data_IF_887135271089
#
_entry.id   IF_887135271089
#
_cell.length_a   1.000
_cell.length_b   1.000
_cell.length_c   1.000
_cell.angle_alpha   90.00
_cell.angle_beta   90.00
_cell.angle_gamma   90.00
#
_symmetry.space_group_name_H-M   'P 1'
#
loop_
_entity.id
_entity.type
_entity.pdbx_description
1 polymer ?
#
# COMPACT_ATOMS: atom_id res chain seq x y z
N UNK A 1 15.56 3.71 0.74
CA UNK A 1 14.93 2.99 -0.54
C UNK A 1 14.61 1.84 -0.47
N UNK A 2 15.96 0.89 0.29
CA UNK A 2 15.39 -0.26 0.69
C UNK A 2 14.20 -0.87 0.86
N UNK A 3 13.82 -0.20 2.41
CA UNK A 3 13.03 -0.48 3.29
C UNK A 3 11.72 -0.87 2.69
N UNK A 4 11.51 0.62 1.85
CA UNK A 4 9.99 0.60 1.11
C UNK A 4 9.70 -0.72 0.23
N UNK A 5 11.07 -1.27 -0.63
CA UNK A 5 10.94 -1.74 -1.27
C UNK A 5 11.01 -3.13 -1.37
N UNK A 6 12.01 -3.13 0.08
CA UNK A 6 11.54 -4.83 0.70
C UNK A 6 10.17 -4.98 1.15
N UNK A 7 9.23 -4.22 1.90
CA UNK A 7 8.03 -3.72 2.26
C UNK A 7 7.23 -4.61 1.65
N UNK A 8 7.42 -3.77 0.02
CA UNK A 8 6.57 -3.90 -0.96
C UNK A 8 6.66 -5.46 -1.47
N UNK A 9 7.84 -5.97 -1.79
CA UNK A 9 7.85 -7.52 -1.75
C UNK A 9 7.50 -8.15 -1.02
N UNK A 10 7.65 -8.11 0.34
CA UNK A 10 6.83 -8.58 1.58
C UNK A 10 5.40 -8.39 1.65
N UNK A 11 4.87 -7.42 1.01
CA UNK A 11 3.18 -7.56 0.95
C UNK A 11 2.87 -8.01 -0.11
N UNK A 12 3.63 -8.21 -1.31
CA UNK A 12 3.39 -8.83 -2.57
C UNK A 12 3.36 -10.51 -2.48
N UNK A 13 4.22 -11.12 -1.93
CA UNK A 13 4.56 -12.40 -1.16
C UNK A 13 3.74 -12.58 -0.38
N UNK A 14 3.05 -12.11 0.92
CA UNK A 14 2.52 -12.09 1.49
C UNK A 14 0.64 -12.58 1.08
N UNK A 15 0.33 -11.37 0.11
CA UNK A 15 -1.15 -11.51 -0.81
C UNK A 15 -1.16 -12.56 -1.23
N UNK A 16 -0.20 -13.24 -2.11
CA UNK A 16 -0.24 -14.62 -3.11
C UNK A 16 0.27 -16.04 -2.37
N UNK A 17 0.39 -16.02 -0.48
CA UNK A 17 0.69 -16.86 0.29
C UNK A 17 -0.19 -17.90 1.50
N UNK A 18 -0.76 -16.22 1.46
CA UNK A 18 -1.94 -16.30 2.73
C UNK A 18 -3.27 -17.23 2.41
N UNK A 19 -3.53 -18.22 3.38
CA UNK A 19 -4.62 -19.05 3.19
C UNK A 19 -5.96 -18.51 3.35
N UNK A 20 -5.73 -17.08 4.49
CA UNK A 20 -6.67 -16.59 4.50
C UNK A 20 -7.19 -15.08 3.63
N UNK A 21 -7.02 -15.39 2.72
CA UNK A 21 -7.12 -14.47 1.41
C UNK A 21 -8.21 -15.26 0.20
N UNK A 22 -8.33 -14.92 -0.93
CA UNK A 22 -8.95 -15.08 -1.90
C UNK A 22 -8.36 -15.76 -3.12
N UNK A 23 -8.29 -17.13 -3.10
CA UNK A 23 -7.44 -17.93 -3.94
C UNK A 23 -7.17 -17.09 -5.62
N UNK A 24 -8.11 -16.68 -5.87
CA UNK A 24 -8.27 -15.79 -6.95
C UNK A 24 -7.00 -14.72 -7.37
N UNK A 25 -6.08 -14.75 -6.24
CA UNK A 25 -4.89 -13.63 -6.66
C UNK A 25 -5.17 -12.56 -6.25
N UNK A 26 -7.28 -12.26 -6.81
CA UNK A 26 -7.27 -10.63 -6.76
C UNK A 26 -7.51 -9.98 -6.20
N UNK A 27 -6.94 -9.71 -4.76
CA UNK A 27 -6.61 -9.28 -3.42
C UNK A 27 -5.34 -8.86 -4.00
N UNK A 28 -4.07 -9.28 -4.63
CA UNK A 28 -3.09 -8.78 -4.89
C UNK A 28 -2.95 -8.11 -6.19
N UNK A 29 -3.65 -8.25 -7.10
CA UNK A 29 -4.23 -7.56 -8.22
C UNK A 29 -5.06 -6.26 -7.69
N UNK A 30 -5.83 -6.09 -7.16
CA UNK A 30 -6.54 -5.09 -7.00
C UNK A 30 -5.84 -3.64 -5.63
N UNK A 31 -4.60 -4.69 -4.81
CA UNK A 31 -4.61 -3.71 -3.68
C UNK A 31 -2.70 -3.66 -4.39
N UNK A 32 -2.03 -3.90 -4.57
CA UNK A 32 -0.51 -3.98 -4.93
C UNK A 32 -0.54 -2.91 -5.81
N UNK A 33 -1.51 -1.98 -6.58
CA UNK A 33 -0.91 -0.73 -7.20
C UNK A 33 -1.48 0.52 -6.13
N UNK A 34 -1.91 0.51 -5.24
CA UNK A 34 -2.26 1.53 -3.76
C UNK A 34 -0.80 1.46 -2.99
N UNK A 35 -0.65 0.25 -2.81
CA UNK A 35 0.82 -0.06 -2.09
C UNK A 35 1.80 0.85 -2.72
N UNK A 36 2.02 0.08 -4.06
CA UNK A 36 3.28 0.85 -4.84
C UNK A 36 3.34 2.12 -4.93
N UNK A 37 1.89 2.95 -5.42
CA UNK A 37 1.93 4.47 -5.31
C UNK A 37 2.13 4.93 -4.31
N UNK A 38 1.40 4.26 -2.77
CA UNK A 38 1.94 4.99 -1.47
C UNK A 38 3.32 5.14 -1.14
N UNK A 39 3.55 4.14 -1.22
CA UNK A 39 5.36 4.15 -1.34
C UNK A 39 6.18 5.24 -2.20
N UNK A 40 5.73 4.92 -3.89
CA UNK A 40 6.52 6.22 -4.45
C UNK A 40 6.03 7.29 -3.74
N UNK A 41 4.94 7.44 -3.82
CA UNK A 41 4.50 9.25 -3.33
C UNK A 41 5.12 9.51 -1.82
N UNK A 42 5.27 8.51 -1.00
CA UNK A 42 6.26 8.90 0.50
C UNK A 42 7.39 9.31 -0.36
N UNK A 43 8.04 8.40 -0.85
CA UNK A 43 9.87 8.79 -1.23
C UNK A 43 9.90 10.06 -2.27
N UNK A 44 8.96 10.11 -2.89
CA UNK A 44 9.12 11.52 -3.92
C UNK A 44 8.64 12.63 -3.03
N UNK A 45 7.78 12.89 -2.50
CA UNK A 45 7.11 14.06 -1.22
C UNK A 45 8.82 13.95 -0.39
N UNK A 46 9.07 13.03 0.49
CA UNK A 46 10.27 13.29 1.25
C UNK A 46 11.26 13.82 0.52
N UNK A 47 12.02 13.72 -0.92
CA UNK A 47 12.81 13.96 -2.10
C UNK A 47 12.92 15.87 -2.29
N UNK A 48 11.86 15.80 -2.32
CA UNK A 48 11.01 16.81 -3.29
C UNK A 48 11.31 18.03 -1.74
N UNK A 49 10.46 17.47 -0.52
CA UNK A 49 10.46 18.66 0.59
C UNK A 49 11.31 18.10 1.88
N UNK A 50 12.82 18.06 1.65
CA UNK A 50 13.77 17.40 2.91
C UNK A 50 13.34 18.10 4.30
N UNK A 51 12.83 19.14 4.59
CA UNK A 51 12.24 19.74 5.94
C UNK A 51 11.04 19.04 6.12
N UNK A 52 10.07 18.04 5.80
CA UNK A 52 8.97 17.66 6.40
C UNK A 52 9.40 16.47 6.95
N UNK A 53 8.53 15.67 8.12
CA UNK A 53 9.37 15.20 8.69
C UNK A 53 8.45 13.58 8.40
N UNK A 54 8.74 12.43 8.14
CA UNK A 54 8.44 11.64 8.20
C UNK A 54 6.92 10.83 8.29
N UNK A 55 6.70 11.35 9.93
CA UNK A 55 5.34 11.40 9.66
C UNK A 55 4.38 11.96 9.50
N UNK A 56 4.59 13.43 8.90
CA UNK A 56 3.74 14.34 8.52
C UNK A 56 3.57 13.90 6.72
N UNK A 57 4.68 13.63 6.34
CA UNK A 57 4.00 12.87 5.23
C UNK A 57 3.35 11.82 4.71
N UNK A 58 3.57 10.61 5.75
CA UNK A 58 2.66 9.71 5.93
C UNK A 58 1.22 10.20 6.24
N UNK A 59 0.69 11.14 7.22
CA UNK A 59 -0.23 11.07 7.69
C UNK A 59 -0.93 12.55 7.28
N UNK A 60 -0.14 13.39 6.73
CA UNK A 60 -0.68 14.63 6.43
C UNK A 60 -0.60 14.70 5.01
N UNK A 61 0.08 14.02 4.07
CA UNK A 61 0.24 14.20 2.73
C UNK A 61 -1.60 13.48 2.28
N UNK A 62 -2.16 14.36 1.56
CA UNK A 62 -3.42 13.68 1.03
C UNK A 62 -3.82 13.07 0.17
N UNK A 63 -2.47 12.72 -0.96
CA UNK A 63 -2.51 11.95 -1.98
C UNK A 63 -1.88 10.59 -1.60
N UNK A 64 -0.89 11.00 -0.26
CA UNK A 64 -0.80 9.30 0.29
C UNK A 64 -2.13 8.69 1.09
N UNK A 65 -2.76 9.61 1.86
CA UNK A 65 -3.92 9.30 2.73
C UNK A 65 -5.03 8.67 1.90
N UNK A 66 -5.31 9.41 0.40
CA UNK A 66 -6.29 8.92 -0.46
C UNK A 66 -5.81 7.40 -0.76
N UNK A 67 -4.57 6.91 -1.23
CA UNK A 67 -4.27 5.83 -1.67
C UNK A 67 -4.21 4.96 -0.92
N UNK A 68 -4.26 4.99 0.32
CA UNK A 68 -4.01 4.46 2.01
C UNK A 68 -5.69 4.18 2.36
N UNK A 69 -6.29 5.05 2.16
CA UNK A 69 -7.96 4.87 2.13
C UNK A 69 -8.58 3.83 1.35
N UNK A 70 -7.97 4.34 -0.09
CA UNK A 70 -8.11 2.94 -1.23
C UNK A 70 -7.87 1.62 -1.15
N UNK A 71 -6.78 1.07 -0.75
CA UNK A 71 -6.00 0.21 -0.26
C UNK A 71 -7.31 -0.39 0.91
N UNK A 72 -7.26 0.43 1.87
CA UNK A 72 -8.49 -0.38 3.04
C UNK A 72 -9.85 -0.93 2.31
N UNK A 73 -10.16 -0.21 1.18
CA UNK A 73 -11.41 -0.14 1.24
C UNK A 73 -11.30 -1.39 -0.24
N UNK A 74 -9.98 -1.14 -0.60
CA UNK A 74 -10.27 -2.63 -1.28
C UNK A 74 -10.10 -4.42 -0.84
N UNK A 75 -9.34 -4.16 -0.04
CA UNK A 75 -8.68 -4.97 0.45
C UNK A 75 -10.50 -5.60 1.49
N UNK A 76 -10.89 -4.35 2.06
CA UNK A 76 -11.89 -4.84 3.10
C UNK A 76 -13.11 -5.75 2.46
N UNK A 77 -13.64 -4.89 0.94
CA UNK A 77 -14.23 -5.35 0.19
C UNK A 77 -13.82 -6.79 -0.56
N UNK A 78 -12.49 -7.04 -0.85
CA UNK A 78 -12.53 -8.42 -0.95
C UNK A 78 -12.45 -9.41 0.26
N UNK A 79 -12.12 -9.03 1.28
CA UNK A 79 -12.07 -9.75 2.61
C UNK A 79 -13.31 -10.34 2.74
N UNK A 80 -14.72 -9.33 2.64
CA UNK A 80 -15.90 -9.44 2.94
C UNK A 80 -16.87 -10.04 1.68
N UNK A 81 -16.74 -10.30 0.26
CA UNK A 81 -17.26 -10.29 -0.49
C UNK A 81 -16.57 -11.93 -1.56
N UNK A 82 -15.25 -12.27 -0.75
CA UNK A 82 -14.32 -13.29 -1.23
C UNK A 82 -13.94 -14.45 -0.46
N UNK A 83 -15.37 -14.55 1.09
CA UNK A 83 -15.44 -15.72 2.14
C UNK A 83 -16.17 -16.35 1.63
#
# INVERSE_FOLDING_TARGET
ALSGSATFALYVQYTFSAPNLPEDYSMTWLTAPFVGAAVLRYYWVARTNPARDAEEIAFRDPVTLVLVVGFVVVAVTRLLFAS
#
